data_IF_857098502860
#
_entry.id   IF_857098502860
#
_cell.length_a   1.000
_cell.length_b   1.000
_cell.length_c   1.000
_cell.angle_alpha   90.00
_cell.angle_beta   90.00
_cell.angle_gamma   90.00
#
_symmetry.space_group_name_H-M   'P 1'
#
loop_
_entity.id
_entity.type
_entity.pdbx_description
1 polymer ?
#
# COMPACT_ATOMS: atom_id res chain seq x y z
N UNK A 1 -14.38 45.35 23.03
CA UNK A 1 -15.08 46.10 21.81
C UNK A 1 -14.59 44.41 20.47
N UNK A 2 -15.15 44.55 20.01
CA UNK A 2 -14.83 43.86 18.26
C UNK A 2 -14.49 45.03 17.34
N UNK A 3 -13.42 44.73 16.97
CA UNK A 3 -12.37 45.83 15.33
C UNK A 3 -12.99 44.74 14.25
N UNK A 4 -13.43 45.68 13.45
CA UNK A 4 -13.98 45.00 11.87
C UNK A 4 -12.83 44.92 10.88
N UNK A 5 -12.82 43.56 10.35
CA UNK A 5 -12.02 43.48 8.59
C UNK A 5 -12.54 44.07 7.58
N UNK A 6 -13.12 45.48 7.37
CA UNK A 6 -13.63 46.58 6.07
C UNK A 6 -13.28 47.55 6.25
N UNK A 7 -11.64 47.69 5.72
CA UNK A 7 -11.18 48.82 5.75
C UNK A 7 -9.87 48.33 4.62
N UNK A 8 -9.87 47.84 3.31
CA UNK A 8 -9.08 47.48 2.42
C UNK A 8 -9.34 47.08 1.23
N UNK A 9 -10.69 47.75 0.59
CA UNK A 9 -11.13 48.11 -0.63
C UNK A 9 -11.59 49.50 -0.57
N UNK A 10 -10.31 50.42 -1.57
CA UNK A 10 -10.63 51.91 -1.84
C UNK A 10 -9.49 52.41 -1.94
N UNK A 11 -8.92 51.88 -3.16
CA UNK A 11 -8.16 52.92 -4.35
C UNK A 11 -7.47 51.86 -5.42
N UNK A 12 -7.46 52.38 -6.53
CA UNK A 12 -6.71 51.68 -7.59
C UNK A 12 -7.98 51.94 -9.10
N UNK A 13 -7.92 52.87 -9.45
CA UNK A 13 -8.53 53.55 -11.17
C UNK A 13 -7.87 54.67 -11.10
N UNK A 14 -7.37 54.93 -12.45
CA UNK A 14 -7.30 54.39 -13.99
C UNK A 14 -6.33 55.12 -14.34
N UNK A 15 -5.71 54.15 -15.53
CA UNK A 15 -4.57 54.62 -16.46
C UNK A 15 -3.78 54.21 -17.48
N UNK A 16 -3.34 54.14 -18.80
CA UNK A 16 -4.61 53.89 -19.95
C UNK A 16 -3.94 52.78 -21.07
N UNK A 17 -4.16 52.28 -22.10
CA UNK A 17 -3.95 52.15 -23.32
C UNK A 17 -2.57 51.73 -24.04
N UNK A 18 -2.47 50.73 -24.68
CA UNK A 18 -1.58 50.50 -25.78
C UNK A 18 -3.17 48.97 -26.47
N UNK A 19 -2.58 48.74 -27.59
CA UNK A 19 -3.17 48.16 -28.24
C UNK A 19 -2.26 47.10 -29.29
N UNK A 20 -2.30 45.90 -29.68
CA UNK A 20 -3.19 44.86 -30.03
C UNK A 20 -3.15 43.69 -30.04
N UNK A 21 -5.05 42.67 -29.84
CA UNK A 21 -5.21 41.70 -30.63
C UNK A 21 -4.44 40.64 -30.56
N UNK A 22 -4.40 39.72 -29.55
CA UNK A 22 -3.90 38.52 -30.08
C UNK A 22 -5.20 37.42 -29.59
N UNK A 23 -5.63 36.57 -30.99
CA UNK A 23 -6.57 35.64 -30.24
C UNK A 23 -6.30 34.40 -29.52
N UNK A 24 -6.30 34.23 -28.31
CA UNK A 24 -6.05 33.15 -27.73
C UNK A 24 -7.22 32.41 -27.95
N UNK A 25 -7.05 31.45 -28.93
CA UNK A 25 -7.90 30.51 -29.24
C UNK A 25 -8.18 29.50 -28.23
N UNK A 26 -9.60 29.56 -27.19
CA UNK A 26 -10.41 28.56 -26.19
C UNK A 26 -10.00 27.44 -27.11
N UNK A 27 -9.42 26.41 -26.89
CA UNK A 27 -8.99 25.02 -27.60
C UNK A 27 -9.11 24.16 -26.10
N UNK A 28 -10.08 23.96 -25.76
CA UNK A 28 -10.41 23.01 -24.56
C UNK A 28 -11.18 22.13 -24.96
N UNK A 29 -11.18 21.57 -26.00
CA UNK A 29 -12.10 20.47 -26.45
C UNK A 29 -11.04 19.36 -27.56
N UNK A 30 -10.26 18.63 -26.98
CA UNK A 30 -9.30 17.47 -27.95
C UNK A 30 -9.76 16.20 -27.72
N UNK A 31 -10.77 15.83 -27.95
CA UNK A 31 -10.77 14.03 -28.26
C UNK A 31 -10.66 13.02 -26.73
N UNK A 32 -11.54 12.88 -26.14
CA UNK A 32 -12.13 11.71 -26.05
C UNK A 32 -12.39 10.33 -27.50
N UNK A 33 -11.41 10.07 -27.30
CA UNK A 33 -11.48 8.41 -28.49
C UNK A 33 -9.84 8.27 -28.55
N UNK A 34 -9.39 7.44 -27.35
CA UNK A 34 -8.12 7.25 -27.46
C UNK A 34 -7.56 5.83 -26.12
N UNK A 35 -7.20 4.63 -26.59
CA UNK A 35 -6.90 4.02 -25.88
C UNK A 35 -6.98 4.35 -24.42
N UNK A 36 -7.64 4.13 -23.42
CA UNK A 36 -8.05 4.03 -22.03
C UNK A 36 -6.60 3.27 -21.20
N UNK A 37 -6.15 2.18 -21.51
CA UNK A 37 -5.24 1.66 -20.78
C UNK A 37 -3.66 2.40 -20.87
N UNK A 38 -3.45 3.49 -21.81
CA UNK A 38 -2.30 3.94 -21.63
C UNK A 38 -1.83 5.25 -20.85
N UNK A 39 -3.04 5.81 -20.68
CA UNK A 39 -2.92 6.43 -19.68
C UNK A 39 -2.86 6.29 -17.66
N UNK A 40 -3.80 5.27 -17.95
CA UNK A 40 -3.59 4.68 -16.37
C UNK A 40 -2.32 4.25 -15.45
N UNK A 41 -1.42 4.19 -16.36
CA UNK A 41 0.27 3.56 -16.15
C UNK A 41 0.70 4.95 -15.86
N UNK A 42 1.00 5.83 -16.34
CA UNK A 42 1.31 7.47 -16.42
C UNK A 42 0.70 7.97 -15.49
N UNK A 43 -0.40 7.99 -14.33
CA UNK A 43 -1.24 8.69 -13.41
C UNK A 43 -0.86 7.71 -12.36
N UNK A 44 -0.67 6.09 -12.12
CA UNK A 44 -0.67 6.06 -11.05
C UNK A 44 1.21 6.21 -10.65
N UNK A 45 2.35 6.65 -11.50
CA UNK A 45 3.87 7.27 -11.61
C UNK A 45 3.85 8.35 -11.39
N UNK A 46 2.39 9.32 -10.78
CA UNK A 46 2.50 10.60 -10.74
C UNK A 46 2.27 10.52 -8.61
N UNK A 47 2.28 9.08 -8.30
CA UNK A 47 2.23 9.21 -6.77
C UNK A 47 3.25 8.94 -6.36
N UNK A 48 4.09 8.10 -7.06
CA UNK A 48 5.66 7.77 -6.91
C UNK A 48 6.69 8.53 -6.90
N UNK A 49 6.36 9.97 -7.27
CA UNK A 49 7.31 11.45 -6.99
C UNK A 49 6.94 11.83 -5.21
N UNK A 50 5.57 12.04 -4.58
CA UNK A 50 5.30 12.33 -3.68
C UNK A 50 5.46 11.61 -2.46
N UNK A 51 6.73 11.89 -1.36
CA UNK A 51 6.71 11.57 -0.60
C UNK A 51 6.06 11.80 0.80
N UNK A 52 6.36 11.37 2.33
CA UNK A 52 5.60 12.13 3.64
C UNK A 52 5.56 13.76 3.76
N UNK A 53 6.50 14.22 3.53
CA UNK A 53 6.90 15.43 3.45
C UNK A 53 6.21 16.15 2.23
N UNK A 54 5.93 15.43 1.23
CA UNK A 54 5.16 16.60 0.41
C UNK A 54 3.55 16.29 0.38
N UNK A 55 3.02 15.98 1.44
CA UNK A 55 1.76 16.06 2.17
C UNK A 55 1.84 17.01 3.21
N UNK A 56 2.83 16.74 4.23
CA UNK A 56 2.94 17.66 5.31
C UNK A 56 2.22 19.33 5.25
N UNK A 57 2.86 20.07 4.62
CA UNK A 57 2.63 21.34 4.46
C UNK A 57 0.84 21.60 3.74
N UNK A 58 0.44 20.28 3.32
CA UNK A 58 -1.41 20.93 3.16
C UNK A 58 -2.17 19.69 3.96
N UNK A 59 -1.59 19.60 5.47
CA UNK A 59 -2.40 19.27 6.63
C UNK A 59 -3.40 20.54 6.56
N UNK A 60 -4.77 19.78 6.82
CA UNK A 60 -5.98 21.05 6.87
C UNK A 60 -6.64 21.57 5.60
N UNK A 61 -6.10 21.19 4.48
CA UNK A 61 -6.70 21.28 3.23
C UNK A 61 -7.12 20.73 2.52
N UNK A 62 -8.02 20.89 1.65
CA UNK A 62 -9.50 20.12 1.39
C UNK A 62 -9.04 19.12 -0.53
N UNK A 63 -8.30 18.03 -0.52
CA UNK A 63 -8.74 17.35 -1.37
C UNK A 63 -9.75 17.05 -2.20
N UNK A 64 -10.07 17.04 -3.73
CA UNK A 64 -11.28 16.76 -4.17
C UNK A 64 -11.35 15.46 -4.82
N UNK A 65 -12.09 14.24 -4.09
CA UNK A 65 -12.28 13.17 -4.47
C UNK A 65 -13.40 13.07 -5.47
N UNK A 66 -13.27 12.13 -6.53
CA UNK A 66 -14.06 11.73 -7.66
C UNK A 66 -14.83 10.53 -7.63
N UNK A 67 -15.93 10.24 -7.35
CA UNK A 67 -16.36 9.11 -7.16
C UNK A 67 -17.37 8.77 -8.49
N UNK A 68 -17.52 9.67 -9.21
CA UNK A 68 -18.42 9.71 -10.89
C UNK A 68 -18.07 10.78 -11.22
N UNK A 69 -18.02 11.27 -12.88
CA UNK A 69 -18.21 12.60 -13.03
C UNK A 69 -19.27 13.67 -12.88
N UNK A 70 -19.58 13.28 -12.60
CA UNK A 70 -20.79 14.71 -11.49
C UNK A 70 -20.63 14.36 -10.12
N UNK A 71 -19.96 13.65 -9.35
CA UNK A 71 -20.30 13.26 -8.07
C UNK A 71 -18.64 13.43 -7.64
N UNK A 72 -18.46 14.71 -6.97
CA UNK A 72 -17.27 15.06 -5.89
C UNK A 72 -17.62 14.95 -4.72
N UNK A 73 -16.51 14.47 -4.18
CA UNK A 73 -16.43 15.23 -2.36
C UNK A 73 -15.51 15.54 -1.98
N UNK A 74 -15.60 16.73 -0.93
CA UNK A 74 -13.93 16.85 -0.17
C UNK A 74 -13.73 16.08 0.82
N UNK A 75 -13.02 16.16 0.75
CA UNK A 75 -11.58 15.21 2.16
C UNK A 75 -10.67 16.51 2.58
N UNK A 76 -10.55 16.35 4.11
CA UNK A 76 -9.95 17.20 4.28
C UNK A 76 -8.54 16.42 5.34
N UNK A 77 -7.71 16.65 4.89
CA UNK A 77 -5.84 15.97 5.53
C UNK A 77 -5.46 16.11 6.67
N UNK A 78 -6.20 15.56 7.81
CA UNK A 78 -5.70 15.50 8.97
C UNK A 78 -5.11 15.36 9.97
N UNK A 79 -4.20 14.23 9.18
CA UNK A 79 -3.12 13.49 9.55
C UNK A 79 -2.25 13.30 8.92
N UNK A 80 -1.00 12.90 8.78
CA UNK A 80 0.17 12.81 8.00
C UNK A 80 1.27 12.03 8.95
N UNK A 81 1.04 10.56 9.14
CA UNK A 81 1.74 9.85 9.74
C UNK A 81 2.71 9.01 8.70
N UNK A 82 3.91 8.70 9.37
CA UNK A 82 5.14 7.41 9.06
C UNK A 82 4.51 6.08 9.69
N UNK A 83 4.23 5.58 8.80
CA UNK A 83 3.45 4.19 8.72
C UNK A 83 4.81 3.00 9.03
N UNK A 84 5.18 2.71 10.54
CA UNK A 84 6.48 1.60 10.30
C UNK A 84 5.79 0.72 10.54
N UNK A 85 5.36 -0.15 8.84
CA UNK A 85 5.41 -1.77 8.82
C UNK A 85 5.80 -2.62 9.64
N UNK A 86 7.65 -2.38 9.92
CA UNK A 86 8.13 -3.25 10.39
C UNK A 86 9.05 -2.92 11.51
N UNK A 87 9.76 -3.36 12.31
CA UNK A 87 11.33 -2.85 12.95
C UNK A 87 12.26 -3.64 11.97
N UNK A 88 12.13 -4.29 11.47
CA UNK A 88 12.82 -4.50 10.44
C UNK A 88 13.15 -3.80 8.78
N UNK A 89 11.89 -2.67 9.03
CA UNK A 89 12.06 -1.94 7.96
C UNK A 89 12.36 -0.49 8.56
N UNK A 90 12.10 -0.14 9.95
CA UNK A 90 13.39 0.44 10.34
C UNK A 90 14.37 0.67 10.60
N UNK A 91 15.19 -0.30 10.47
CA UNK A 91 16.67 -0.68 9.89
C UNK A 91 16.97 -0.27 8.48
N UNK A 92 16.16 -0.70 7.04
CA UNK A 92 16.84 -0.10 6.31
C UNK A 92 16.09 0.83 5.10
N UNK A 93 15.06 1.56 6.01
CA UNK A 93 14.27 3.34 6.08
C UNK A 93 15.33 4.28 6.67
N UNK A 94 16.67 3.55 7.47
CA UNK A 94 17.83 4.03 7.06
C UNK A 94 18.63 4.88 5.89
N UNK A 95 17.69 5.78 5.69
CA UNK A 95 18.48 7.14 4.54
C UNK A 95 18.67 6.13 2.89
N UNK A 96 17.47 5.87 2.33
CA UNK A 96 17.83 5.50 0.87
C UNK A 96 16.84 5.59 0.73
N UNK A 97 16.74 7.18 -0.21
CA UNK A 97 15.77 7.67 -0.74
C UNK A 97 14.59 6.99 -1.86
N UNK A 98 13.56 6.87 -1.67
CA UNK A 98 12.83 6.29 -1.99
C UNK A 98 12.34 4.67 -1.60
N UNK A 99 12.53 4.74 -0.55
CA UNK A 99 11.91 3.46 0.01
C UNK A 99 11.22 4.33 1.34
N UNK A 100 9.69 4.39 1.60
CA UNK A 100 8.72 4.95 2.33
C UNK A 100 7.86 4.35 2.56
N UNK A 101 7.11 4.26 3.76
CA UNK A 101 5.70 3.85 4.29
C UNK A 101 5.12 5.02 4.74
N UNK A 102 3.87 5.67 4.36
CA UNK A 102 3.17 6.61 5.59
C UNK A 102 1.76 6.59 5.30
N UNK A 103 0.56 7.25 5.83
CA UNK A 103 0.16 6.84 6.04
C UNK A 103 -1.04 8.78 5.72
N UNK A 104 -1.98 8.86 5.43
CA UNK A 104 -2.67 9.89 5.03
C UNK A 104 -4.17 9.84 5.49
N UNK A 105 -4.14 10.90 6.68
CA UNK A 105 -5.75 10.17 7.27
C UNK A 105 -6.57 11.80 6.69
N UNK A 106 -8.05 10.78 6.26
CA UNK A 106 -8.54 12.22 5.73
C UNK A 106 -9.78 12.35 6.23
N UNK A 107 -10.36 13.44 6.91
CA UNK A 107 -12.08 13.49 6.89
C UNK A 107 -12.86 13.88 6.37
N UNK A 108 -13.65 13.69 5.98
CA UNK A 108 -15.22 13.91 5.33
C UNK A 108 -16.14 14.64 6.21
N UNK A 109 -16.90 15.67 5.34
CA UNK A 109 -17.97 16.56 6.05
C UNK A 109 -19.11 15.57 6.03
N UNK A 110 -19.89 15.56 6.82
CA UNK A 110 -20.95 15.14 7.31
C UNK A 110 -22.07 14.58 5.75
N UNK A 111 -22.24 13.43 6.14
CA UNK A 111 -22.77 13.07 4.64
C UNK A 111 -23.01 11.76 4.54
N UNK A 112 -22.84 10.91 3.21
CA UNK A 112 -23.26 9.68 2.86
C UNK A 112 -21.84 9.12 2.49
N UNK A 113 -21.49 8.33 3.28
CA UNK A 113 -19.84 7.62 2.86
C UNK A 113 -19.95 6.86 1.55
N UNK A 114 -19.19 6.66 1.19
CA UNK A 114 -18.37 6.34 0.04
C UNK A 114 -17.47 4.82 0.57
N UNK A 115 -17.22 3.92 -0.32
CA UNK A 115 -16.68 2.83 -0.25
C UNK A 115 -14.92 2.61 -0.28
N UNK A 116 -14.60 1.92 0.02
CA UNK A 116 -13.14 1.73 -0.35
C UNK A 116 -12.68 1.40 -2.07
N UNK A 117 -12.13 2.45 -2.65
CA UNK A 117 -11.21 2.14 -4.12
C UNK A 117 -10.61 3.13 -4.60
N UNK A 118 -9.76 2.56 -5.50
CA UNK A 118 -8.93 3.66 -5.99
C UNK A 118 -9.63 5.10 -6.34
N UNK A 119 -9.91 6.17 -5.59
CA UNK A 119 -10.47 7.49 -7.14
C UNK A 119 -9.29 8.27 -7.68
N UNK A 120 -10.10 9.42 -8.89
CA UNK A 120 -9.53 10.33 -8.93
C UNK A 120 -9.52 11.22 -7.79
N UNK A 121 -7.98 11.77 -7.79
CA UNK A 121 -8.14 13.03 -6.63
C UNK A 121 -7.35 14.40 -6.84
N UNK A 122 -7.69 15.14 -6.86
CA UNK A 122 -7.79 16.65 -7.29
C UNK A 122 -6.83 17.72 -5.79
N UNK A 123 -6.04 18.10 -5.51
CA UNK A 123 -5.43 19.48 -4.66
C UNK A 123 -4.75 20.25 -5.42
N UNK A 124 -5.03 21.59 -5.25
CA UNK A 124 -4.70 22.74 -5.88
C UNK A 124 -3.38 23.18 -6.09
N UNK A 125 -2.61 21.99 -5.52
CA UNK A 125 -0.88 22.68 -5.12
C UNK A 125 0.07 21.53 -5.80
N UNK A 126 -0.89 19.89 -5.46
CA UNK A 126 -0.40 18.89 -5.77
C UNK A 126 -0.54 18.64 -7.35
N UNK A 127 -1.72 18.86 -7.87
CA UNK A 127 -1.99 18.46 -9.21
C UNK A 127 -3.44 17.33 -8.93
N UNK A 128 -3.00 16.26 -9.94
CA UNK A 128 -3.96 15.30 -9.62
C UNK A 128 -3.57 14.02 -10.01
N UNK A 129 -3.88 13.00 -9.27
CA UNK A 129 -3.47 11.40 -9.18
C UNK A 129 -4.30 10.53 -8.47
N UNK A 130 -4.48 9.59 -9.27
CA UNK A 130 -4.86 8.20 -8.70
C UNK A 130 -4.37 7.87 -7.46
N UNK A 131 -6.12 7.90 -6.31
CA UNK A 131 -5.26 7.49 -4.36
C UNK A 131 -6.06 6.17 -4.16
N UNK A 132 -5.80 4.69 -3.93
CA UNK A 132 -6.59 4.19 -2.74
C UNK A 132 -6.67 4.43 -1.65
N UNK A 133 -7.91 5.05 -1.45
CA UNK A 133 -8.57 5.29 0.16
C UNK A 133 -9.31 4.01 0.66
N UNK A 134 -9.10 3.75 1.91
CA UNK A 134 -10.16 2.87 3.12
C UNK A 134 -10.87 3.71 3.45
N UNK A 135 -11.93 3.85 4.17
CA UNK A 135 -12.82 3.75 5.27
C UNK A 135 -12.16 3.43 6.56
N UNK A 136 -11.71 4.61 7.50
CA UNK A 136 -10.99 4.11 8.77
C UNK A 136 -11.77 4.37 10.04
N UNK A 137 -12.36 3.96 11.12
CA UNK A 137 -13.00 3.95 12.22
C UNK A 137 -14.67 3.58 12.05
N UNK A 138 -15.37 3.21 12.70
CA UNK A 138 -16.99 2.33 12.96
C UNK A 138 -17.77 4.18 12.51
N UNK A 139 -18.84 3.90 11.34
CA UNK A 139 -19.73 4.95 11.01
C UNK A 139 -20.84 5.01 11.99
N UNK A 140 -20.45 5.99 12.94
CA UNK A 140 -21.62 6.56 13.85
C UNK A 140 -21.42 8.42 13.29
N UNK A 141 -23.38 8.30 13.30
CA UNK A 141 -23.73 9.04 12.89
C UNK A 141 -23.45 10.83 13.63
N UNK A 142 -22.86 10.39 14.88
CA UNK A 142 -22.03 11.55 15.96
C UNK A 142 -20.44 11.40 15.53
N UNK A 143 -19.72 10.67 14.56
CA UNK A 143 -18.20 10.96 14.30
C UNK A 143 -18.22 11.65 13.28
N UNK A 144 -17.34 12.27 12.86
CA UNK A 144 -16.96 12.23 11.17
C UNK A 144 -16.22 10.82 10.67
N UNK A 145 -16.34 10.51 9.41
CA UNK A 145 -15.93 9.30 8.92
C UNK A 145 -14.13 9.69 8.30
N UNK A 146 -13.99 8.71 8.56
CA UNK A 146 -12.25 9.17 8.10
C UNK A 146 -12.25 8.29 7.45
N UNK A 147 -11.46 8.70 5.97
CA UNK A 147 -10.62 8.00 4.84
C UNK A 147 -8.90 7.66 5.43
N UNK A 148 -8.42 6.61 4.82
CA UNK A 148 -6.79 6.50 5.26
C UNK A 148 -6.33 5.72 3.88
N UNK A 149 -5.79 6.09 3.13
CA UNK A 149 -4.44 5.62 2.49
C UNK A 149 -3.17 5.71 2.60
N UNK A 150 -2.51 4.55 2.66
CA UNK A 150 -1.59 4.08 2.97
C UNK A 150 -0.40 3.78 1.75
N UNK A 151 0.74 4.72 1.54
CA UNK A 151 1.71 4.96 0.67
C UNK A 151 3.06 3.79 0.81
N UNK A 152 2.65 2.92 0.24
CA UNK A 152 4.33 1.91 0.56
C UNK A 152 4.71 2.51 -0.94
N UNK A 153 6.12 2.80 -0.95
CA UNK A 153 7.21 2.89 -1.78
C UNK A 153 8.15 2.00 -1.30
N UNK A 154 8.48 1.05 -2.27
CA UNK A 154 9.66 0.42 -2.18
C UNK A 154 10.72 0.50 -3.57
N UNK A 155 11.65 1.34 -3.45
CA UNK A 155 12.48 1.01 -4.41
C UNK A 155 13.13 -0.39 -5.01
N UNK A 156 12.24 -0.76 -5.97
CA UNK A 156 13.32 -2.38 -6.40
C UNK A 156 14.34 -1.52 -7.18
N UNK A 157 15.21 -1.92 -6.79
CA UNK A 157 17.05 -1.43 -7.11
C UNK A 157 17.34 -2.52 -8.07
N UNK A 158 16.94 -2.58 -9.17
CA UNK A 158 17.51 -3.04 -10.34
C UNK A 158 19.16 -3.28 -10.34
N UNK A 159 19.39 -4.26 -9.65
CA UNK A 159 20.76 -4.01 -9.58
C UNK A 159 21.61 -4.55 -10.79
N UNK A 160 21.86 -3.71 -11.51
CA UNK A 160 22.95 -3.56 -12.59
C UNK A 160 22.61 -3.11 -13.97
N UNK A 161 21.89 -2.08 -13.99
CA UNK A 161 21.75 -1.19 -15.23
C UNK A 161 21.08 0.31 -14.91
N UNK A 162 21.72 1.19 -16.11
CA UNK A 162 20.89 2.32 -16.18
C UNK A 162 19.52 2.33 -16.45
N UNK A 163 18.35 3.44 -16.33
CA UNK A 163 17.48 2.66 -16.78
C UNK A 163 16.77 3.35 -17.76
N UNK A 164 16.82 1.92 -18.28
CA UNK A 164 15.92 1.53 -19.78
C UNK A 164 15.24 1.48 -19.77
N UNK A 165 14.13 2.01 -20.26
CA UNK A 165 12.56 2.16 -20.35
C UNK A 165 11.99 0.82 -21.25
N UNK A 166 12.08 0.02 -21.25
CA UNK A 166 11.57 -1.41 -21.47
C UNK A 166 10.25 -1.02 -21.77
N UNK A 167 10.08 -0.55 -23.10
CA UNK A 167 8.96 -1.00 -23.81
C UNK A 167 8.16 -1.92 -24.31
N UNK A 168 7.97 -2.87 -23.94
CA UNK A 168 7.43 -4.10 -24.19
C UNK A 168 6.68 -3.99 -25.19
N UNK A 169 7.00 -3.74 -26.29
CA UNK A 169 6.11 -3.90 -27.93
C UNK A 169 5.71 -4.96 -28.06
N UNK A 170 4.32 -5.63 -28.50
CA UNK A 170 3.79 -7.00 -28.90
C UNK A 170 4.53 -7.68 -30.02
N UNK A 171 4.84 -8.77 -29.30
CA UNK A 171 6.14 -9.49 -30.23
C UNK A 171 5.65 -9.98 -31.58
N UNK A 172 5.19 -9.88 -32.65
CA UNK A 172 4.38 -10.81 -33.77
C UNK A 172 5.30 -11.76 -34.13
N UNK A 173 4.89 -12.76 -33.53
CA UNK A 173 5.45 -14.29 -33.99
C UNK A 173 5.04 -15.03 -35.29
N UNK A 174 5.12 -14.15 -35.78
CA UNK A 174 5.18 -15.26 -37.47
C UNK A 174 6.22 -16.41 -37.63
N UNK A 175 6.93 -17.48 -37.66
CA UNK A 175 7.66 -18.32 -37.25
C UNK A 175 8.28 -18.61 -38.53
N UNK A 176 9.99 -18.40 -38.67
CA UNK A 176 10.40 -18.66 -39.79
C UNK A 176 11.35 -19.30 -39.42
N UNK A 177 11.79 -20.34 -39.78
CA UNK A 177 13.24 -21.44 -39.85
C UNK A 177 14.57 -20.49 -39.83
N UNK A 178 15.51 -21.60 -38.97
CA UNK A 178 16.78 -21.49 -38.85
C UNK A 178 17.28 -21.64 -40.60
N UNK A 179 18.41 -21.00 -41.16
CA UNK A 179 19.06 -21.29 -42.39
C UNK A 179 20.51 -20.86 -42.07
N UNK A 180 21.93 -21.13 -42.42
CA UNK A 180 22.66 -19.92 -41.97
C UNK A 180 23.15 -19.27 -43.69
N UNK A 181 23.63 -17.70 -43.66
CA UNK A 181 24.81 -17.58 -43.76
C UNK A 181 25.01 -17.20 -45.29
N UNK A 182 24.67 -16.46 -46.06
CA UNK A 182 25.05 -15.76 -47.53
C UNK A 182 24.94 -14.34 -47.16
N UNK A 183 25.70 -13.72 -48.24
CA UNK A 183 25.94 -12.10 -48.55
C UNK A 183 25.01 -11.49 -49.77
N UNK A 184 25.39 -10.04 -49.39
CA UNK A 184 25.28 -8.99 -50.70
C UNK A 184 23.70 -8.91 -50.90
N UNK A 185 23.56 -7.89 -51.36
CA UNK A 185 22.98 -6.69 -51.69
C UNK A 185 21.40 -5.92 -51.61
N UNK A 186 21.72 -4.46 -52.25
CA UNK A 186 20.42 -3.60 -52.00
C UNK A 186 19.17 -4.17 -53.12
N UNK A 187 18.02 -3.67 -52.99
CA UNK A 187 16.85 -3.11 -53.45
C UNK A 187 16.21 -2.00 -53.13
N UNK A 188 15.86 -1.28 -53.62
CA UNK A 188 14.30 -0.48 -53.37
C UNK A 188 12.84 -0.83 -53.64
N UNK A 189 11.99 -0.37 -53.03
CA UNK A 189 10.71 -0.87 -53.45
C UNK A 189 10.03 -0.90 -51.99
N UNK A 190 8.69 0.01 -51.59
CA UNK A 190 8.11 0.97 -52.28
C UNK A 190 6.61 0.46 -52.59
N UNK A 191 5.49 0.72 -51.87
CA UNK A 191 4.44 -0.20 -52.16
C UNK A 191 3.34 -0.35 -51.19
N UNK A 192 2.47 0.63 -51.45
CA UNK A 192 0.90 1.46 -50.52
C UNK A 192 0.60 0.75 -51.39
N UNK A 193 -0.90 0.11 -50.59
CA UNK A 193 -1.66 -0.46 -51.61
C UNK A 193 -3.37 -0.20 -50.83
N UNK A 194 -3.74 0.55 -51.35
CA UNK A 194 -5.47 0.74 -50.78
C UNK A 194 -6.28 -0.23 -51.16
N UNK A 195 -7.42 -0.41 -50.67
CA UNK A 195 -8.47 -0.99 -51.01
C UNK A 195 -9.22 -2.26 -49.83
N UNK A 196 -10.85 -2.19 -49.64
CA UNK A 196 -12.21 -1.14 -50.04
C UNK A 196 -13.03 -1.50 -49.01
N UNK A 197 -13.89 -1.40 -47.99
CA UNK A 197 -15.11 -2.14 -47.55
C UNK A 197 -16.28 -2.75 -48.48
N UNK A 198 -16.81 -3.79 -48.05
CA UNK A 198 -18.26 -4.54 -48.23
C UNK A 198 -19.11 -4.20 -47.06
N UNK A 199 -20.21 -3.56 -46.97
CA UNK A 199 -21.26 -4.07 -47.17
C UNK A 199 -21.74 -4.60 -45.97
N UNK A 200 -22.57 -4.43 -45.04
CA UNK A 200 -23.64 -4.74 -45.20
C UNK A 200 -24.42 -5.79 -44.90
N UNK A 201 -25.94 -5.58 -44.18
CA UNK A 201 -27.07 -5.16 -43.65
C UNK A 201 -27.90 -5.09 -42.60
N UNK A 202 -28.84 -3.95 -42.22
CA UNK A 202 -30.29 -4.07 -41.89
C UNK A 202 -30.48 -4.78 -40.47
N UNK A 203 -31.00 -4.13 -39.80
CA UNK A 203 -32.44 -4.15 -39.01
C UNK A 203 -32.80 -3.58 -37.99
N UNK A 204 -33.30 -2.18 -38.00
CA UNK A 204 -34.84 -2.10 -37.65
C UNK A 204 -35.19 -2.63 -36.29
N UNK A 205 -35.65 -0.92 -35.79
CA UNK A 205 -36.80 -0.75 -35.36
C UNK A 205 -37.46 -1.50 -34.09
N UNK A 206 -37.67 -1.26 -32.86
CA UNK A 206 -38.76 -0.96 -32.20
C UNK A 206 -38.71 -0.38 -30.92
N UNK A 207 -39.92 0.60 -30.69
CA UNK A 207 -40.26 1.60 -29.86
C UNK A 207 -41.78 1.85 -29.18
N UNK A 208 -42.23 2.62 -28.66
CA UNK A 208 -42.70 1.61 -27.51
C UNK A 208 -44.44 1.77 -27.37
N UNK A 209 -44.95 0.78 -26.62
CA UNK A 209 -46.47 0.98 -26.08
C UNK A 209 -46.65 1.64 -24.78
N UNK A 210 -47.56 2.50 -24.76
CA UNK A 210 -48.00 3.51 -24.37
C UNK A 210 -49.60 2.94 -23.46
N UNK A 211 -49.93 3.15 -22.45
CA UNK A 211 -51.28 2.77 -22.10
C UNK A 211 -51.03 2.30 -20.46
N UNK A 212 -51.83 2.58 -19.10
CA UNK A 212 -52.94 3.60 -19.25
C UNK A 212 -53.48 3.01 -17.58
N UNK A 213 -53.78 4.02 -16.87
CA UNK A 213 -54.78 3.26 -15.54
C UNK A 213 -53.59 2.78 -14.57
N UNK A 214 -53.52 4.34 -13.53
CA UNK A 214 -54.41 4.62 -12.52
C UNK A 214 -54.89 3.97 -11.46
N UNK A 215 -54.63 3.15 -10.16
CA UNK A 215 -55.66 2.97 -8.92
C UNK A 215 -54.97 3.57 -7.92
N UNK A 216 -55.91 3.33 -6.56
CA UNK A 216 -55.87 4.34 -5.88
C UNK A 216 -54.98 3.51 -4.32
N UNK A 217 -54.11 3.99 -4.05
CA UNK A 217 -53.23 4.10 -2.48
C UNK A 217 -53.79 4.90 -1.09
N UNK A 218 -55.02 4.17 -1.15
CA UNK A 218 -55.50 4.96 0.10
C UNK A 218 -54.87 4.45 1.36
N UNK A 219 -53.57 5.12 1.53
CA UNK A 219 -53.22 5.33 3.18
C UNK A 219 -53.94 5.58 4.39
N UNK A 220 -54.45 4.16 4.68
CA UNK A 220 -54.77 4.71 6.66
C UNK A 220 -53.47 5.61 7.10
N UNK A 221 -53.82 7.03 7.80
CA UNK A 221 -53.18 7.25 9.16
C UNK A 221 -53.75 5.82 10.06
N UNK A 222 -52.54 4.98 10.30
CA UNK A 222 -52.61 4.35 11.54
C UNK A 222 -51.44 5.28 12.75
N UNK A 223 -52.33 5.89 13.72
CA UNK A 223 -51.77 6.35 14.75
C UNK A 223 -50.76 6.14 15.65
N UNK A 224 -49.77 5.72 15.28
CA UNK A 224 -48.58 4.94 15.74
C UNK A 224 -48.05 5.57 17.18
N UNK A 225 -48.78 4.96 18.49
CA UNK A 225 -48.23 5.86 19.46
C UNK A 225 -46.23 5.62 19.76
N UNK A 226 -46.24 6.23 19.93
CA UNK A 226 -44.49 6.70 19.91
C UNK A 226 -44.01 5.44 20.84
N UNK A 227 -43.53 4.37 20.88
CA UNK A 227 -42.73 3.48 21.74
C UNK A 227 -41.53 4.70 22.43
N UNK A 228 -41.23 4.78 24.05
CA UNK A 228 -40.21 5.52 24.35
C UNK A 228 -39.22 5.24 24.10
N UNK A 229 -38.04 6.18 23.24
CA UNK A 229 -36.61 5.69 22.97
C UNK A 229 -35.90 5.50 24.39
N UNK A 230 -35.96 4.11 24.79
CA UNK A 230 -34.84 4.23 25.78
C UNK A 230 -33.79 4.61 25.24
N UNK A 231 -32.95 5.49 26.31
CA UNK A 231 -31.89 5.53 25.81
C UNK A 231 -30.05 4.71 25.86
N UNK A 232 -30.05 3.61 25.01
CA UNK A 232 -29.51 2.52 24.32
C UNK A 232 -28.32 3.58 24.50
N UNK A 233 -27.18 3.53 25.63
CA UNK A 233 -25.97 4.21 25.68
C UNK A 233 -24.76 3.75 24.64
N UNK A 234 -25.15 3.50 23.36
CA UNK A 234 -24.01 2.58 22.04
C UNK A 234 -22.43 3.22 22.72
N UNK A 235 -22.00 2.55 24.09
CA UNK A 235 -20.93 2.10 24.31
C UNK A 235 -20.82 0.89 23.07
N UNK A 236 -19.23 1.15 22.39
CA UNK A 236 -19.13 -0.29 21.50
C UNK A 236 -18.65 -1.10 22.41
N UNK A 237 -18.58 -2.24 22.78
CA UNK A 237 -18.46 -3.28 23.10
C UNK A 237 -16.94 -2.94 23.55
N UNK A 238 -16.12 -3.79 24.55
CA UNK A 238 -14.84 -3.35 24.87
C UNK A 238 -14.36 -4.65 23.94
N UNK A 239 -13.47 -4.34 22.90
CA UNK A 239 -12.37 -4.73 22.30
C UNK A 239 -12.29 -6.03 22.79
N UNK A 240 -12.10 -7.36 22.55
CA UNK A 240 -11.99 -8.90 22.70
C UNK A 240 -10.59 -8.54 23.48
N UNK A 241 -10.42 -8.99 24.77
CA UNK A 241 -9.17 -9.30 25.50
C UNK A 241 -8.03 -10.40 24.47
N UNK A 242 -7.20 -9.69 23.92
CA UNK A 242 -6.37 -10.86 23.23
C UNK A 242 -5.64 -12.02 24.03
N UNK A 243 -5.55 -13.03 23.69
CA UNK A 243 -5.45 -13.98 24.00
C UNK A 243 -3.68 -14.69 23.97
N UNK A 244 -3.15 -14.69 25.28
CA UNK A 244 -1.44 -14.42 25.22
C UNK A 244 -1.67 -15.50 25.60
N UNK A 245 -0.41 -16.11 24.93
CA UNK A 245 0.05 -17.44 25.43
C UNK A 245 1.66 -17.26 26.24
N UNK A 246 1.71 -17.92 27.29
CA UNK A 246 2.41 -17.92 28.49
C UNK A 246 4.35 -18.51 27.73
N UNK A 247 4.40 -18.48 26.69
CA UNK A 247 5.70 -18.61 26.06
C UNK A 247 6.55 -17.24 26.26
N UNK A 248 7.98 -17.92 26.96
CA UNK A 248 8.85 -17.03 27.25
C UNK A 248 10.14 -17.12 25.62
N UNK A 249 11.09 -16.19 25.84
CA UNK A 249 11.67 -16.03 24.39
C UNK A 249 12.47 -16.80 24.29
N UNK A 250 12.86 -17.47 25.39
CA UNK A 250 14.15 -19.03 25.40
C UNK A 250 13.12 -19.79 24.39
N UNK A 251 11.20 -19.82 24.81
CA UNK A 251 10.40 -20.87 24.11
C UNK A 251 10.37 -20.71 22.66
N UNK A 252 11.05 -19.56 22.24
CA UNK A 252 10.46 -19.26 20.62
C UNK A 252 10.94 -20.53 19.81
N UNK A 253 10.69 -20.20 18.73
CA UNK A 253 10.38 -21.49 17.89
C UNK A 253 11.67 -20.98 16.80
N UNK A 254 12.43 -22.17 16.59
CA UNK A 254 13.18 -22.02 15.31
C UNK A 254 12.96 -22.31 13.68
N UNK A 255 13.35 -21.47 12.90
CA UNK A 255 12.84 -21.74 11.58
C UNK A 255 14.34 -22.30 10.97
N UNK A 256 14.56 -23.66 10.65
CA UNK A 256 15.78 -24.13 9.66
C UNK A 256 16.91 -24.27 10.51
N UNK A 257 17.08 -23.69 11.81
CA UNK A 257 18.16 -23.31 12.71
C UNK A 257 18.35 -21.79 13.30
N UNK A 258 17.76 -21.01 12.64
CA UNK A 258 17.45 -19.51 13.05
C UNK A 258 16.72 -19.57 14.04
N UNK A 259 16.72 -18.64 14.91
CA UNK A 259 16.09 -18.04 16.23
C UNK A 259 16.71 -16.59 16.69
N UNK A 260 15.32 -16.11 17.29
CA UNK A 260 15.54 -15.09 17.95
C UNK A 260 16.59 -14.44 19.10
N UNK A 261 17.94 -13.61 19.84
CA UNK A 261 18.81 -13.72 20.36
C UNK A 261 19.68 -14.40 19.45
N UNK A 262 20.34 -14.35 18.42
CA UNK A 262 21.44 -14.69 17.90
C UNK A 262 21.98 -13.81 17.66
N UNK A 263 23.22 -13.77 17.68
CA UNK A 263 24.64 -12.79 16.99
C UNK A 263 24.68 -12.86 15.65
N UNK A 264 24.56 -12.04 14.47
CA UNK A 264 25.06 -12.08 13.36
C UNK A 264 26.20 -13.09 12.80
N UNK A 265 27.34 -13.61 13.95
CA UNK A 265 27.96 -14.69 13.30
C UNK A 265 27.17 -16.06 13.47
N UNK A 266 26.33 -16.69 14.50
CA UNK A 266 26.23 -17.45 14.67
C UNK A 266 24.51 -17.25 13.33
N UNK A 267 24.44 -16.28 13.35
CA UNK A 267 23.46 -16.40 11.85
C UNK A 267 23.99 -17.04 10.63
N UNK A 268 25.40 -15.93 10.46
CA UNK A 268 26.36 -16.46 9.24
C UNK A 268 27.23 -17.77 9.31
N UNK A 269 27.26 -18.43 10.39
CA UNK A 269 27.51 -19.73 10.37
C UNK A 269 26.93 -20.59 9.99
N UNK A 270 25.18 -20.47 9.44
CA UNK A 270 24.42 -21.27 8.87
C UNK A 270 24.14 -20.59 7.13
N UNK A 271 25.21 -20.39 6.52
CA UNK A 271 25.00 -19.33 5.16
C UNK A 271 26.53 -19.58 4.80
N UNK A 272 27.02 -20.94 4.68
CA UNK A 272 28.40 -21.30 4.32
C UNK A 272 28.61 -19.85 2.79
N UNK A 273 29.59 -18.85 3.21
CA UNK A 273 30.08 -18.15 1.80
C UNK A 273 29.69 -16.93 2.20
N UNK A 274 28.72 -16.33 3.19
CA UNK A 274 27.57 -15.24 3.57
C UNK A 274 28.95 -14.40 3.86
N UNK A 275 29.90 -14.32 4.69
CA UNK A 275 30.80 -13.74 5.18
C UNK A 275 31.41 -12.75 4.15
N UNK A 276 31.55 -13.58 2.93
CA UNK A 276 32.05 -12.69 1.65
C UNK A 276 31.15 -12.14 0.92
N UNK A 277 30.08 -12.18 1.04
CA UNK A 277 28.67 -11.28 0.67
C UNK A 277 29.26 -10.11 0.36
N UNK A 278 29.06 -8.98 -0.35
CA UNK A 278 29.10 -7.95 -0.39
C UNK A 278 28.40 -6.67 0.38
N UNK A 279 26.82 -7.10 -0.22
CA UNK A 279 25.24 -7.02 0.58
C UNK A 279 25.12 -7.16 1.84
N UNK A 280 25.62 -8.43 2.20
CA UNK A 280 25.84 -8.98 3.56
C UNK A 280 26.52 -8.03 4.61
N UNK A 281 27.84 -7.94 4.22
CA UNK A 281 29.73 -7.67 5.11
C UNK A 281 29.40 -5.92 4.92
N UNK A 282 28.63 -5.28 3.52
CA UNK A 282 27.87 -3.68 3.84
C UNK A 282 26.97 -3.33 4.73
N UNK A 283 25.99 -4.29 5.21
CA UNK A 283 24.54 -4.09 5.53
C UNK A 283 25.15 -4.25 6.98
N UNK A 284 25.98 -5.33 7.43
CA UNK A 284 26.35 -5.15 9.04
C UNK A 284 27.75 -4.33 9.26
N UNK A 285 28.21 -3.73 8.45
CA UNK A 285 29.54 -2.58 8.50
C UNK A 285 28.55 -1.22 9.15
N UNK A 286 27.18 -1.40 8.54
CA UNK A 286 26.41 0.13 9.01
C UNK A 286 26.54 0.29 10.97
N UNK A 287 27.00 0.94 11.06
CA UNK A 287 26.79 1.44 13.09
C UNK A 287 25.57 1.46 12.85
N UNK A 288 24.67 1.17 13.96
CA UNK A 288 23.16 0.86 14.50
C UNK A 288 22.93 2.46 14.91
N UNK A 289 21.57 2.12 14.79
CA UNK A 289 20.83 3.65 14.69
C UNK A 289 21.07 4.31 16.60
N UNK A 290 20.82 5.24 16.35
CA UNK A 290 20.86 5.82 17.90
C UNK A 290 20.37 5.12 19.18
N UNK A 291 19.56 4.44 18.41
CA UNK A 291 18.82 3.51 19.51
C UNK A 291 19.44 1.78 19.46
N UNK A 292 19.94 1.47 18.97
CA UNK A 292 20.73 0.19 18.93
C UNK A 292 19.98 -0.89 18.06
N UNK A 293 19.22 -0.04 16.86
CA UNK A 293 18.67 -0.74 15.62
C UNK A 293 19.63 -0.88 14.78
N UNK A 294 19.76 -1.91 13.80
CA UNK A 294 20.11 -2.21 12.78
C UNK A 294 20.16 -3.58 11.86
N UNK A 295 20.12 -3.98 10.78
CA UNK A 295 19.73 -5.20 10.15
C UNK A 295 20.64 -5.40 8.93
N UNK A 296 19.79 -7.01 8.19
CA UNK A 296 20.50 -7.03 7.49
C UNK A 296 19.64 -8.47 6.49
N UNK A 297 20.07 -8.58 5.03
CA UNK A 297 19.38 -9.47 4.23
C UNK A 297 20.17 -10.91 4.00
N UNK A 298 19.74 -12.15 3.76
CA UNK A 298 20.34 -12.97 3.55
C UNK A 298 19.24 -13.68 2.28
N UNK A 299 19.67 -14.53 1.51
CA UNK A 299 18.83 -14.16 0.06
C UNK A 299 19.17 -15.90 -0.15
N UNK A 300 18.93 -17.14 0.71
CA UNK A 300 19.68 -18.71 0.92
C UNK A 300 20.16 -18.92 -0.39
N UNK A 301 19.69 -18.90 -1.59
CA UNK A 301 19.71 -19.11 -3.16
C UNK A 301 20.86 -18.65 -3.65
N UNK A 302 21.83 -17.82 -2.39
CA UNK A 302 23.08 -17.61 -2.98
C UNK A 302 24.30 -18.19 -2.31
N UNK A 303 23.65 -19.07 -1.56
CA UNK A 303 24.71 -20.54 -0.43
C UNK A 303 24.66 -21.53 -0.82
N UNK A 304 25.58 -22.41 -0.53
CA UNK A 304 25.79 -24.07 -0.94
C UNK A 304 24.82 -24.79 0.05
N UNK A 305 23.93 -23.84 1.20
CA UNK A 305 22.75 -24.74 1.96
C UNK A 305 21.44 -24.62 1.51
N UNK A 306 21.45 -23.91 0.24
CA UNK A 306 19.75 -23.63 -0.16
C UNK A 306 18.93 -24.80 -0.04
N UNK A 307 19.43 -26.07 -0.01
CA UNK A 307 18.77 -26.94 0.12
C UNK A 307 18.18 -27.06 1.72
N UNK A 308 18.61 -26.60 2.65
CA UNK A 308 18.16 -26.73 4.07
C UNK A 308 17.51 -25.34 4.00
N UNK A 309 17.21 -24.56 3.12
CA UNK A 309 16.87 -23.48 3.12
C UNK A 309 15.61 -23.42 1.35
N UNK A 310 15.04 -24.56 1.36
CA UNK A 310 14.16 -24.69 0.37
C UNK A 310 13.09 -24.06 0.46
N UNK A 311 12.57 -23.36 -0.66
CA UNK A 311 11.36 -22.39 -0.76
C UNK A 311 11.30 -21.17 -0.12
N UNK A 312 12.63 -21.13 0.12
CA UNK A 312 13.26 -19.60 1.07
C UNK A 312 13.58 -18.50 0.14
N UNK A 313 12.81 -17.06 -0.10
CA UNK A 313 13.42 -16.58 -0.78
C UNK A 313 14.31 -15.58 -0.63
N UNK A 314 13.95 -15.11 0.36
CA UNK A 314 14.86 -14.69 1.50
C UNK A 314 14.41 -14.00 3.17
N UNK A 315 15.62 -14.09 3.66
CA UNK A 315 15.32 -13.55 4.92
C UNK A 315 15.69 -12.01 5.61
N UNK A 316 14.97 -11.72 6.13
CA UNK A 316 15.64 -10.28 6.56
C UNK A 316 15.89 -10.41 8.52
N UNK A 317 16.91 -9.86 8.53
CA UNK A 317 17.38 -9.85 10.33
C UNK A 317 17.12 -8.29 10.66
N UNK A 318 16.37 -8.09 11.65
CA UNK A 318 16.68 -7.04 12.37
C UNK A 318 17.39 -7.64 13.70
N UNK A 319 18.85 -6.46 14.29
CA UNK A 319 19.13 -6.68 15.30
C UNK A 319 18.66 -5.27 16.28
N UNK A 320 18.72 -5.73 17.30
CA UNK A 320 18.83 -4.81 18.44
C UNK A 320 19.88 -5.40 19.56
N UNK A 321 20.78 -4.41 19.64
CA UNK A 321 21.39 -4.23 20.47
C UNK A 321 22.95 -5.95 19.91
N UNK A 322 22.90 -6.14 18.92
CA UNK A 322 23.90 -6.71 18.06
C UNK A 322 23.00 -8.29 18.44
N UNK A 323 21.59 -8.40 18.31
CA UNK A 323 21.18 -9.77 18.71
C UNK A 323 19.79 -9.43 17.67
N UNK A 324 19.45 -10.85 17.19
CA UNK A 324 18.07 -10.80 16.29
C UNK A 324 17.03 -11.02 17.29
N UNK A 325 16.54 -9.52 16.69
CA UNK A 325 15.38 -9.10 17.70
C UNK A 325 13.98 -9.38 16.88
N UNK A 326 14.18 -9.42 15.40
CA UNK A 326 12.90 -9.81 14.57
C UNK A 326 13.92 -10.88 13.48
N UNK A 327 12.73 -11.70 13.24
CA UNK A 327 13.14 -12.94 11.90
C UNK A 327 12.26 -12.74 10.97
N UNK A 328 12.40 -12.03 9.52
CA UNK A 328 11.00 -12.46 8.71
C UNK A 328 11.70 -13.39 7.60
N UNK A 329 11.13 -14.21 7.27
CA UNK A 329 11.20 -15.54 6.43
C UNK A 329 10.52 -15.22 5.27
N UNK A 330 10.73 -15.04 3.95
CA UNK A 330 9.82 -15.04 3.00
C UNK A 330 10.01 -16.33 1.80
N UNK A 331 8.82 -17.00 2.08
CA UNK A 331 8.45 -18.05 0.52
C UNK A 331 7.89 -17.83 -0.50
N UNK A 332 8.79 -18.58 -1.50
CA UNK A 332 7.89 -18.83 -2.89
C UNK A 332 6.53 -19.02 -2.49
N UNK A 333 5.68 -18.43 -3.69
CA UNK A 333 4.30 -18.39 -3.44
C UNK A 333 3.53 -18.76 -4.71
N UNK A 334 2.34 -19.18 -4.80
CA UNK A 334 1.74 -19.67 -3.79
C UNK A 334 1.79 -21.35 -3.28
N UNK A 335 2.52 -21.66 -1.87
CA UNK A 335 2.40 -22.50 -1.25
C UNK A 335 0.84 -22.79 -0.57
N UNK A 336 0.38 -22.18 -0.17
CA UNK A 336 -1.04 -22.12 0.72
C UNK A 336 -1.95 -21.06 0.56
N UNK A 337 -3.04 -21.59 0.21
CA UNK A 337 -3.96 -20.92 -0.27
C UNK A 337 -4.86 -20.18 0.85
N UNK A 338 -4.90 -20.60 2.44
CA UNK A 338 -5.29 -20.04 3.59
C UNK A 338 -4.49 -20.03 4.52
N UNK A 339 -4.34 -19.15 5.11
CA UNK A 339 -3.16 -19.23 6.54
C UNK A 339 -3.25 -19.75 7.10
N UNK A 340 -4.58 -20.72 7.70
CA UNK A 340 -4.87 -22.07 8.84
C UNK A 340 -3.94 -22.94 7.77
N UNK A 341 -3.53 -23.01 6.13
CA UNK A 341 -2.83 -24.45 6.22
C UNK A 341 -1.27 -24.14 6.64
N UNK A 342 -0.76 -22.90 6.68
CA UNK A 342 0.68 -22.42 7.13
C UNK A 342 0.95 -22.44 8.40
N UNK A 343 -0.12 -22.05 9.14
CA UNK A 343 -0.14 -22.54 10.48
C UNK A 343 -0.13 -23.80 11.22
N UNK A 344 -1.04 -24.79 10.40
CA UNK A 344 -0.46 -26.02 10.76
C UNK A 344 0.48 -26.44 10.39
N UNK A 345 1.24 -26.27 9.27
CA UNK A 345 2.79 -26.63 8.57
C UNK A 345 3.78 -25.69 9.52
N UNK A 346 3.62 -24.50 9.83
CA UNK A 346 4.56 -23.78 10.51
C UNK A 346 4.16 -23.93 12.22
N UNK A 347 3.24 -25.09 12.58
CA UNK A 347 3.33 -25.29 14.04
C UNK A 347 3.84 -27.18 14.06
N UNK A 348 3.57 -27.38 12.79
CA UNK A 348 4.34 -28.94 13.12
C UNK A 348 5.59 -28.91 13.56
N UNK A 349 6.06 -29.92 14.63
CA UNK A 349 7.59 -30.27 14.80
C UNK A 349 7.50 -29.13 16.27
N UNK A 350 7.14 -28.17 16.26
CA UNK A 350 7.66 -26.94 16.93
C UNK A 350 6.82 -26.84 18.19
N UNK A 351 6.04 -27.60 18.82
CA UNK A 351 5.05 -27.12 20.09
C UNK A 351 4.22 -25.89 20.16
N UNK A 352 3.91 -25.46 19.05
CA UNK A 352 2.96 -24.26 18.87
C UNK A 352 1.34 -24.31 19.20
N UNK A 353 0.46 -23.81 19.49
CA UNK A 353 -0.48 -23.92 19.12
C UNK A 353 -1.22 -24.32 17.81
N UNK A 354 -2.82 -24.86 17.87
CA UNK A 354 -3.05 -25.19 16.68
C UNK A 354 -3.79 -24.18 16.32
N UNK A 355 -4.05 -24.13 14.63
CA UNK A 355 -4.54 -22.69 14.16
C UNK A 355 -5.54 -21.90 14.78
N UNK A 356 -6.17 -22.51 14.82
CA UNK A 356 -8.24 -22.21 16.19
C UNK A 356 -7.36 -21.67 17.36
N UNK A 357 -6.04 -21.41 17.64
CA UNK A 357 -6.21 -20.73 18.85
C UNK A 357 -5.12 -19.71 18.53
N UNK A 358 -4.90 -18.81 16.89
CA UNK A 358 -4.16 -18.10 17.02
C UNK A 358 -5.12 -16.78 15.94
N UNK A 359 -4.97 -15.71 16.32
CA UNK A 359 -5.74 -14.59 16.16
C UNK A 359 -5.77 -14.00 15.12
N UNK A 360 -6.70 -14.20 14.09
CA UNK A 360 -6.97 -13.88 12.94
C UNK A 360 -6.87 -12.37 12.91
N UNK A 361 -6.31 -11.56 12.09
CA UNK A 361 -6.28 -10.13 12.05
C UNK A 361 -7.77 -9.93 11.15
N UNK A 362 -8.41 -8.63 11.41
CA UNK A 362 -9.73 -8.14 11.52
C UNK A 362 -9.75 -7.81 10.08
N UNK A 363 -10.38 -8.68 9.36
CA UNK A 363 -10.47 -8.27 7.58
C UNK A 363 -9.25 -8.73 6.76
N UNK A 364 -8.60 -9.44 7.34
CA UNK A 364 -7.79 -10.18 6.66
C UNK A 364 -7.51 -12.02 7.12
N UNK A 365 -8.67 -12.26 7.47
CA UNK A 365 -9.02 -13.29 8.69
C UNK A 365 -8.29 -14.30 7.27
N UNK A 366 -8.52 -14.86 6.34
CA UNK A 366 -7.84 -15.73 5.60
C UNK A 366 -6.71 -16.02 5.46
N UNK A 367 -5.84 -15.04 5.85
CA UNK A 367 -4.57 -13.93 4.97
C UNK A 367 -3.26 -13.45 6.14
N UNK A 368 -3.80 -13.60 7.27
CA UNK A 368 -3.03 -13.07 8.57
C UNK A 368 -3.45 -13.23 9.65
N UNK A 369 -2.49 -14.80 10.36
CA UNK A 369 -2.98 -14.91 11.46
C UNK A 369 -1.27 -14.29 12.38
N UNK A 370 -1.75 -13.93 13.71
CA UNK A 370 -0.65 -13.78 14.96
C UNK A 370 -0.94 -14.61 16.22
N UNK A 371 0.47 -15.26 16.44
CA UNK A 371 0.19 -15.79 17.88
C UNK A 371 1.20 -15.00 19.03
N UNK A 372 0.46 -14.55 20.11
CA UNK A 372 0.60 -13.36 20.80
C UNK A 372 1.16 -14.27 21.66
N UNK A 373 2.24 -14.57 22.10
CA UNK A 373 3.14 -14.85 23.84
C UNK A 373 3.79 -14.01 24.54
N UNK A 374 4.26 -14.22 25.45
CA UNK A 374 4.63 -13.46 26.81
C UNK A 374 5.85 -12.36 26.04
N UNK A 375 6.85 -12.79 25.82
CA UNK A 375 8.08 -12.70 25.20
C UNK A 375 8.04 -11.87 23.73
N UNK A 376 7.43 -12.72 23.09
CA UNK A 376 7.85 -13.03 21.70
C UNK A 376 6.15 -12.93 20.89
N UNK A 377 6.07 -12.55 19.67
CA UNK A 377 4.93 -12.74 18.59
C UNK A 377 5.34 -13.31 17.22
N UNK A 378 4.72 -14.17 17.04
CA UNK A 378 4.47 -14.87 15.18
C UNK A 378 3.53 -14.26 14.47
N UNK A 379 3.92 -13.99 13.59
CA UNK A 379 2.79 -13.48 12.02
C UNK A 379 2.73 -13.73 11.14
N UNK A 380 2.18 -15.07 11.00
CA UNK A 380 2.06 -15.85 9.73
C UNK A 380 1.14 -15.28 9.00
N UNK A 381 1.57 -15.07 7.51
CA UNK A 381 0.75 -14.30 6.22
C UNK A 381 0.50 -15.09 5.19
N UNK A 382 -0.62 -15.76 4.72
CA UNK A 382 -0.50 -16.68 3.08
C UNK A 382 -0.95 -15.38 2.52
N UNK A 383 -0.71 -15.34 1.29
CA UNK A 383 -0.50 -14.05 0.18
C UNK A 383 -1.78 -14.63 -0.47
N UNK A 384 -2.61 -14.37 -1.40
CA UNK A 384 -3.72 -14.97 -2.41
C UNK A 384 -3.28 -15.12 -3.77
N UNK A 385 -4.34 -14.92 -4.90
CA UNK A 385 -3.74 -15.80 -6.02
C UNK A 385 -2.92 -14.03 -6.90
N UNK A 386 -3.42 -13.07 -6.32
CA UNK A 386 -2.52 -11.91 -6.83
C UNK A 386 -1.70 -11.39 -5.58
N UNK A 387 -1.33 -11.87 -4.94
CA UNK A 387 -0.16 -11.62 -3.72
C UNK A 387 0.88 -12.44 -3.80
N UNK A 388 1.32 -12.67 -4.83
CA UNK A 388 2.87 -13.95 -4.52
C UNK A 388 3.44 -13.52 -3.01
N UNK A 389 3.44 -13.49 -2.21
CA UNK A 389 4.14 -13.51 -1.03
C UNK A 389 3.74 -13.87 0.06
N UNK A 390 4.53 -15.03 0.48
CA UNK A 390 4.22 -16.00 2.18
C UNK A 390 5.34 -15.61 2.93
N UNK A 391 5.11 -15.05 4.10
CA UNK A 391 5.78 -14.69 5.27
C UNK A 391 5.55 -15.08 6.69
N UNK A 392 6.71 -15.37 7.20
CA UNK A 392 6.59 -16.16 8.56
C UNK A 392 7.63 -14.46 9.02
N UNK A 393 7.01 -14.08 10.38
CA UNK A 393 7.65 -13.36 10.82
C UNK A 393 7.60 -13.42 12.42
N UNK A 394 8.71 -13.82 13.06
CA UNK A 394 8.95 -13.54 14.39
C UNK A 394 9.92 -12.67 15.69
N UNK A 395 9.29 -12.23 16.07
CA UNK A 395 9.54 -10.47 16.82
C UNK A 395 9.70 -10.81 18.37
N UNK A 396 10.79 -10.27 19.10
CA UNK A 396 10.65 -10.20 20.24
C UNK A 396 10.53 -9.39 21.01
N UNK A 397 9.34 -9.27 21.79
CA UNK A 397 8.33 -8.40 22.35
C UNK A 397 9.89 -7.03 23.31
N UNK A 398 10.46 -8.13 23.93
CA UNK A 398 11.26 -7.45 25.21
C UNK A 398 12.41 -6.49 24.82
N UNK A 399 12.62 -7.00 23.32
CA UNK A 399 13.61 -5.51 22.77
C UNK A 399 12.51 -5.01 21.77
N UNK A 400 11.71 -4.64 20.86
CA UNK A 400 10.86 -3.67 21.30
C UNK A 400 10.32 -3.03 22.10
N UNK A 401 9.65 -3.09 23.15
CA UNK A 401 10.22 -2.60 24.70
C UNK A 401 10.97 -1.76 25.34
N UNK A 402 12.22 -2.25 24.84
CA UNK A 402 13.70 -1.77 25.51
C UNK A 402 13.33 -0.29 23.81
N UNK A 403 13.08 -0.59 22.91
CA UNK A 403 13.39 0.43 21.94
C UNK A 403 12.45 1.40 22.00
N UNK A 404 11.08 1.43 22.51
CA UNK A 404 10.63 2.15 22.41
C UNK A 404 10.54 3.02 23.84
N UNK A 405 11.27 2.38 24.66
CA UNK A 405 11.67 3.22 25.73
C UNK A 405 12.37 4.12 25.57
N UNK A 406 13.64 3.69 24.96
CA UNK A 406 14.81 4.24 24.02
C UNK A 406 14.41 5.73 24.14
N UNK A 407 13.59 5.17 22.73
CA UNK A 407 12.68 6.33 21.95
C UNK A 407 12.11 7.36 22.59
N UNK A 408 10.94 7.13 23.47
CA UNK A 408 10.45 7.67 24.75
C UNK A 408 12.00 9.10 25.24
N UNK A 409 12.70 8.66 25.63
CA UNK A 409 13.69 8.94 26.50
C UNK A 409 14.39 9.88 25.61
N UNK A 410 14.65 9.88 23.85
CA UNK A 410 15.28 10.80 23.67
C UNK A 410 14.05 12.24 23.48
N UNK A 411 12.71 11.58 23.21
CA UNK A 411 12.26 13.06 23.16
C UNK A 411 12.13 14.13 24.17
N UNK A 412 12.39 13.88 25.27
CA UNK A 412 11.88 14.34 26.75
C UNK A 412 13.71 14.81 26.89
N UNK A 413 14.52 14.88 25.89
CA UNK A 413 15.68 15.81 26.09
C UNK A 413 16.13 16.95 24.86
N UNK A 414 14.67 16.44 23.76
CA UNK A 414 14.94 17.88 22.79
C UNK A 414 14.01 18.96 23.04
N UNK A 415 13.42 18.86 24.31
CA UNK A 415 12.35 20.00 25.11
C UNK A 415 12.20 20.65 26.05
N UNK A 416 13.94 20.65 26.66
CA UNK A 416 14.72 21.64 27.57
C UNK A 416 16.02 21.69 27.34
#
# INVERSE_FOLDING_TARGET
MKLSRRKFVKAGIIATACAPLLRVKSAFAQSLTGDDQSQSSSILQQLSYYNESSFEPYLNTRFRVYLSPSNTRGLELVNVSNYPTSLSQLSSLSASPGDECFSLLFQIPPGKPFTQDTYLIKHDALGTFYMFVVPVGAHNIKSPDYYEAIIYRHQQYFAGGDPTLIVNAPRNDTGGKVQPAQNQQLILGGGAMIMQPGNSSNSQDAKPSEKEESDVYRFRQVETLAPALSEQTNVPPPPPKKKVFPMTLAQSPMINGLKLGMTPEQVLALFPGSQRDEEVRRDLSRPPTRFGVSGFLIRPQKYSTKTKFDRITQIVFTLFDGRVSTLYVGYDSPVWEHVDGFVTDFSQGRKLPAADEWEAYVGLDTQLKTLNCKDFEISLFAGCQNVQINYAQVRDLVALQKYKERRAKSKGKDEG
#
